data_IF_537342566938
#
_entry.id   IF_537342566938
#
_cell.length_a   1.000
_cell.length_b   1.000
_cell.length_c   1.000
_cell.angle_alpha   90.00
_cell.angle_beta   90.00
_cell.angle_gamma   90.00
#
_symmetry.space_group_name_H-M   'P 1'
#
loop_
_entity.id
_entity.type
_entity.pdbx_description
1 polymer ?
#
# COMPACT_ATOMS: atom_id res chain seq x y z
N UNK A 1 15.77 -28.09 -41.99
CA UNK A 1 14.84 -28.91 -40.45
C UNK A 1 15.96 -28.40 -39.09
N UNK A 2 15.73 -27.25 -38.54
CA UNK A 2 16.02 -26.86 -37.51
C UNK A 2 15.18 -26.90 -36.17
N UNK A 3 14.77 -27.63 -35.53
CA UNK A 3 13.97 -27.63 -34.35
C UNK A 3 14.28 -26.66 -33.44
N UNK A 4 13.29 -25.79 -33.09
CA UNK A 4 13.35 -24.47 -32.07
C UNK A 4 13.34 -25.64 -30.71
N UNK A 5 14.17 -25.06 -29.72
CA UNK A 5 13.94 -25.74 -28.31
C UNK A 5 13.00 -25.06 -27.48
N UNK A 6 11.86 -25.54 -26.94
CA UNK A 6 10.94 -24.50 -26.58
C UNK A 6 11.35 -24.48 -25.29
N UNK A 7 11.48 -23.55 -24.39
CA UNK A 7 11.98 -23.20 -23.02
C UNK A 7 10.75 -24.20 -21.78
N UNK A 8 11.36 -25.04 -21.17
CA UNK A 8 10.68 -26.31 -20.24
C UNK A 8 9.47 -25.00 -19.06
N UNK A 9 8.45 -26.27 -19.05
CA UNK A 9 7.69 -25.52 -17.52
C UNK A 9 8.20 -25.62 -16.09
N UNK A 10 9.48 -26.17 -15.96
CA UNK A 10 10.11 -26.58 -14.35
C UNK A 10 10.33 -24.65 -14.01
N UNK A 11 10.78 -23.91 -14.78
CA UNK A 11 11.14 -21.97 -14.06
C UNK A 11 9.76 -21.71 -13.45
N UNK A 12 8.30 -21.92 -14.32
CA UNK A 12 6.81 -21.21 -13.64
C UNK A 12 7.02 -21.83 -12.63
N UNK A 13 7.43 -23.29 -12.60
CA UNK A 13 7.08 -23.65 -11.02
C UNK A 13 7.82 -23.37 -9.82
N UNK A 14 8.96 -23.06 -10.01
CA UNK A 14 10.00 -22.50 -9.24
C UNK A 14 9.70 -21.21 -8.91
N UNK A 15 9.64 -20.78 -10.18
CA UNK A 15 9.32 -18.96 -9.71
C UNK A 15 7.87 -19.17 -8.48
N UNK A 16 6.94 -19.37 -9.10
CA UNK A 16 5.60 -19.80 -7.90
C UNK A 16 6.09 -20.24 -6.71
N UNK A 17 6.95 -21.41 -6.46
CA UNK A 17 7.19 -21.38 -5.43
C UNK A 17 7.94 -20.86 -4.41
N UNK A 18 8.57 -20.29 -5.28
CA UNK A 18 9.54 -19.01 -4.49
C UNK A 18 8.76 -17.77 -4.34
N UNK A 19 7.79 -17.37 -5.04
CA UNK A 19 6.45 -16.47 -5.08
C UNK A 19 5.44 -16.98 -3.36
N UNK A 20 5.52 -17.78 -3.78
CA UNK A 20 4.54 -18.93 -1.91
C UNK A 20 5.63 -18.75 -0.62
N UNK A 21 6.51 -18.88 -0.64
CA UNK A 21 7.64 -18.77 0.21
C UNK A 21 8.06 -17.92 0.87
N UNK A 22 8.34 -16.67 -0.35
CA UNK A 22 8.51 -14.96 -0.06
C UNK A 22 7.02 -14.42 0.64
N UNK A 23 5.61 -15.04 0.16
CA UNK A 23 4.12 -14.97 0.89
C UNK A 23 4.11 -15.17 2.46
N UNK A 24 4.53 -16.68 2.48
CA UNK A 24 4.92 -16.68 3.54
C UNK A 24 5.38 -16.59 4.21
N UNK A 25 6.53 -15.97 4.28
CA UNK A 25 7.65 -15.15 4.76
C UNK A 25 7.06 -13.79 5.72
N UNK A 26 6.64 -13.98 4.54
CA UNK A 26 5.96 -11.91 4.74
C UNK A 26 4.84 -11.88 5.73
N UNK A 27 3.96 -13.05 5.75
CA UNK A 27 3.05 -13.31 7.00
C UNK A 27 3.40 -13.65 8.11
N UNK A 28 4.49 -14.52 8.25
CA UNK A 28 5.28 -14.61 9.67
C UNK A 28 5.91 -13.13 10.11
N UNK A 29 6.54 -13.09 9.35
CA UNK A 29 7.20 -11.75 9.87
C UNK A 29 6.28 -10.34 10.12
N UNK A 30 4.86 -10.13 9.69
CA UNK A 30 3.93 -9.19 9.92
C UNK A 30 3.00 -9.75 11.38
N UNK A 31 2.43 -10.61 11.32
CA UNK A 31 1.81 -11.22 12.15
C UNK A 31 2.85 -11.49 13.44
N UNK A 32 3.85 -12.03 13.75
CA UNK A 32 5.03 -12.69 15.08
C UNK A 32 5.41 -11.11 15.29
N UNK A 33 5.75 -10.29 14.61
CA UNK A 33 6.95 -9.21 14.51
C UNK A 33 6.31 -7.79 14.79
N UNK A 34 5.31 -7.48 13.51
CA UNK A 34 4.80 -6.68 14.05
C UNK A 34 3.57 -6.54 14.80
N UNK A 35 2.99 -7.55 15.52
CA UNK A 35 2.64 -7.70 16.50
C UNK A 35 3.11 -7.14 18.04
N UNK A 36 4.26 -7.86 18.10
CA UNK A 36 5.03 -7.80 19.08
C UNK A 36 5.67 -6.47 19.20
N UNK A 37 6.02 -5.63 17.85
CA UNK A 37 6.70 -4.24 17.95
C UNK A 37 5.17 -3.08 18.61
N UNK A 38 4.42 -3.31 18.42
CA UNK A 38 2.95 -2.85 18.76
C UNK A 38 2.70 -2.99 19.94
N UNK A 39 2.65 -4.25 20.54
CA UNK A 39 2.90 -4.34 21.95
C UNK A 39 3.58 -3.62 22.85
N UNK A 40 4.98 -3.53 22.68
CA UNK A 40 6.68 -2.84 22.55
C UNK A 40 5.96 -1.59 22.77
N UNK A 41 5.44 -1.22 21.66
CA UNK A 41 5.03 0.15 21.65
C UNK A 41 3.81 1.14 22.24
N UNK A 42 2.73 0.05 22.93
CA UNK A 42 1.65 -0.26 23.92
C UNK A 42 2.68 0.15 25.06
N UNK A 43 3.48 -0.75 25.65
CA UNK A 43 3.88 -0.98 26.84
C UNK A 43 4.89 0.37 27.12
N UNK A 44 5.53 0.96 26.09
CA UNK A 44 6.55 2.36 26.13
C UNK A 44 5.67 3.13 26.86
N UNK A 45 4.33 3.57 25.60
CA UNK A 45 3.70 4.41 25.92
C UNK A 45 3.12 4.52 27.18
N UNK A 46 2.42 3.26 28.08
CA UNK A 46 2.02 3.65 29.08
C UNK A 46 3.02 3.43 30.26
N UNK A 47 4.28 3.33 29.75
CA UNK A 47 5.32 3.41 30.70
C UNK A 47 5.64 4.95 30.91
N UNK A 48 5.18 5.32 29.57
CA UNK A 48 6.12 6.95 29.65
C UNK A 48 5.25 7.94 29.97
N UNK A 49 3.49 7.28 29.98
CA UNK A 49 2.43 8.14 30.77
C UNK A 49 2.97 8.33 32.24
N UNK A 50 3.23 7.54 33.11
CA UNK A 50 3.49 7.16 34.55
C UNK A 50 4.89 7.60 34.82
N UNK A 51 5.77 8.39 33.94
CA UNK A 51 7.46 9.06 34.06
C UNK A 51 6.93 9.95 35.11
N UNK A 52 7.36 10.40 36.20
CA UNK A 52 7.50 11.57 37.03
C UNK A 52 8.16 13.19 35.93
N UNK A 53 7.10 13.74 35.63
CA UNK A 53 7.17 15.10 34.85
C UNK A 53 8.95 15.43 34.54
N UNK A 54 9.37 15.45 36.39
CA UNK A 54 10.55 16.29 36.99
C UNK A 54 11.65 15.43 35.89
N UNK A 55 11.45 13.99 35.86
CA UNK A 55 12.85 13.17 35.35
C UNK A 55 12.96 13.84 33.88
N UNK A 56 13.44 14.30 33.36
CA UNK A 56 14.28 14.76 31.65
C UNK A 56 14.95 13.80 31.26
N UNK A 57 15.73 13.11 32.13
CA UNK A 57 16.69 12.13 31.49
C UNK A 57 16.10 10.64 31.10
N UNK A 58 14.87 10.44 31.85
CA UNK A 58 14.36 9.46 31.67
C UNK A 58 13.31 9.32 30.91
N UNK A 59 13.04 10.68 30.69
CA UNK A 59 11.79 11.13 29.03
C UNK A 59 12.40 11.10 28.14
N UNK A 60 13.35 11.41 28.00
CA UNK A 60 14.73 11.68 26.56
C UNK A 60 15.15 10.16 26.87
N UNK A 61 15.23 9.37 27.33
CA UNK A 61 15.36 7.63 27.40
C UNK A 61 14.06 6.95 26.74
N UNK A 62 12.87 7.08 26.99
CA UNK A 62 12.01 6.95 26.86
C UNK A 62 11.64 6.93 25.16
N UNK A 63 11.94 8.34 25.04
CA UNK A 63 11.45 9.15 23.40
C UNK A 63 12.68 8.18 22.55
N UNK A 64 13.88 7.85 23.16
CA UNK A 64 14.42 7.25 22.01
C UNK A 64 14.47 5.87 22.20
N UNK A 65 13.82 4.63 22.88
CA UNK A 65 13.26 4.10 22.59
C UNK A 65 12.19 3.97 21.84
N UNK A 66 11.03 4.57 21.88
CA UNK A 66 10.47 4.65 20.74
C UNK A 66 10.46 4.86 19.55
N UNK A 67 11.27 6.00 19.54
CA UNK A 67 12.57 6.20 17.73
C UNK A 67 12.68 5.25 17.86
N UNK A 68 13.68 4.16 18.56
CA UNK A 68 14.23 2.93 18.12
C UNK A 68 13.18 1.87 17.85
N UNK A 69 11.97 1.51 17.99
CA UNK A 69 10.94 1.13 17.64
C UNK A 69 10.44 1.78 16.29
N UNK A 70 10.00 3.05 16.42
CA UNK A 70 9.75 3.37 14.90
C UNK A 70 10.39 3.01 13.84
N UNK A 71 11.59 3.39 14.16
CA UNK A 71 12.53 2.96 13.45
C UNK A 71 12.80 1.29 12.79
N UNK A 72 12.44 0.39 13.83
CA UNK A 72 12.22 -0.85 13.71
C UNK A 72 10.96 -1.64 12.96
N UNK A 73 9.90 -0.90 13.30
CA UNK A 73 8.83 -0.98 12.24
C UNK A 73 8.66 -0.13 10.89
N UNK A 74 9.24 0.82 11.31
CA UNK A 74 9.57 1.29 9.36
C UNK A 74 10.55 0.48 8.62
N UNK A 75 11.40 -0.79 9.37
CA UNK A 75 12.45 -1.78 8.25
C UNK A 75 11.30 -2.90 8.02
N UNK A 76 10.96 -3.19 9.00
CA UNK A 76 10.22 -4.47 8.87
C UNK A 76 8.95 -4.15 7.73
N UNK A 77 7.80 -2.79 7.95
CA UNK A 77 7.59 -2.54 6.86
C UNK A 77 8.28 -2.55 5.47
N UNK A 78 9.47 -2.06 5.25
CA UNK A 78 10.30 -1.72 4.23
C UNK A 78 10.84 -3.40 3.83
N UNK A 79 11.25 -4.30 4.95
CA UNK A 79 10.96 -5.77 3.98
C UNK A 79 9.87 -6.60 4.00
N UNK A 80 8.76 -6.08 4.43
CA UNK A 80 7.43 -7.08 4.19
C UNK A 80 7.06 -6.24 2.80
N UNK A 81 7.33 -5.17 2.96
CA UNK A 81 7.27 -4.66 1.27
C UNK A 81 7.71 -4.48 0.05
N UNK A 82 8.60 -5.74 0.46
CA UNK A 82 9.17 -6.40 -0.98
C UNK A 82 8.35 -7.82 -1.22
N UNK A 83 7.23 -7.92 -0.33
CA UNK A 83 5.93 -9.27 -0.30
C UNK A 83 4.96 -8.51 -0.65
N UNK A 84 4.18 -9.09 -1.50
CA UNK A 84 2.76 -8.91 -1.91
C UNK A 84 1.75 -8.84 -0.47
N UNK A 85 1.31 -7.53 -0.25
CA UNK A 85 0.55 -7.80 1.06
C UNK A 85 -0.70 -8.62 1.52
N UNK A 86 -0.94 -9.17 2.45
CA UNK A 86 -1.25 -10.65 2.74
C UNK A 86 -2.96 -9.94 2.64
N UNK A 87 -3.18 -8.63 3.15
CA UNK A 87 -4.76 -7.98 2.73
C UNK A 87 -4.98 -7.83 1.73
N UNK A 88 -4.32 -8.24 0.72
CA UNK A 88 -4.59 -8.13 -0.74
C UNK A 88 -5.19 -9.52 -1.24
N UNK A 89 -5.62 -10.55 -0.21
CA UNK A 89 -5.94 -11.95 -0.93
C UNK A 89 -7.56 -12.06 -0.33
N UNK A 90 -7.62 -10.79 0.23
CA UNK A 90 -9.13 -10.26 0.33
C UNK A 90 -9.92 -9.61 -0.71
N UNK A 91 -9.20 -8.76 -1.89
CA UNK A 91 -9.48 -8.03 -2.73
C UNK A 91 -8.95 -6.74 -2.36
N UNK A 92 -8.92 -6.12 -3.41
CA UNK A 92 -8.26 -4.64 -3.28
C UNK A 92 -9.16 -3.53 -3.05
N UNK A 93 -10.38 -3.54 -3.05
CA UNK A 93 -11.49 -3.01 -2.03
C UNK A 93 -11.82 -3.18 -0.72
N UNK A 94 -11.62 -4.36 -0.74
CA UNK A 94 -11.33 -4.29 1.27
C UNK A 94 -10.02 -4.22 1.41
N UNK A 95 -8.94 -4.28 0.99
CA UNK A 95 -7.44 -4.11 1.93
C UNK A 95 -7.79 -2.56 1.04
N UNK A 96 -8.17 -1.51 0.65
CA UNK A 96 -8.01 -0.39 0.70
C UNK A 96 -9.27 0.60 2.06
N UNK A 97 -10.31 -0.49 1.77
CA UNK A 97 -11.41 -0.21 3.39
C UNK A 97 -11.04 -0.31 4.55
N UNK A 98 -9.94 -1.32 4.70
CA UNK A 98 -9.38 -1.74 5.72
C UNK A 98 -8.36 -0.82 5.72
N UNK A 99 -7.66 -0.63 5.05
CA UNK A 99 -6.58 0.74 5.18
C UNK A 99 -7.13 2.13 5.76
N UNK A 100 -8.36 2.13 5.09
CA UNK A 100 -8.66 3.57 5.77
C UNK A 100 -9.04 3.74 7.59
N UNK A 101 -9.97 2.29 7.59
CA UNK A 101 -10.02 2.16 8.96
C UNK A 101 -9.10 2.31 10.00
N UNK A 102 -7.78 1.12 9.17
CA UNK A 102 -7.09 1.25 9.77
C UNK A 102 -6.18 2.82 10.59
N UNK A 103 -6.22 3.91 9.41
CA UNK A 103 -5.46 5.11 9.28
C UNK A 103 -6.61 6.11 10.04
N UNK A 104 -7.75 5.86 10.22
CA UNK A 104 -8.79 6.68 11.13
C UNK A 104 -8.24 6.60 12.51
N UNK A 105 -8.08 4.84 13.09
CA UNK A 105 -7.87 4.20 14.43
C UNK A 105 -6.63 4.89 14.91
N UNK A 106 -5.65 5.01 13.86
CA UNK A 106 -4.36 5.14 14.36
C UNK A 106 -3.98 6.83 14.44
N UNK A 107 -4.53 7.54 13.61
CA UNK A 107 -4.10 9.01 13.47
C UNK A 107 -5.41 9.79 13.94
N UNK A 108 -6.10 9.50 14.36
CA UNK A 108 -7.42 10.17 14.69
C UNK A 108 -8.37 10.83 14.04
N UNK A 109 -7.58 11.25 12.27
CA UNK A 109 -8.02 11.81 11.38
C UNK A 109 -9.51 10.81 10.50
N UNK A 110 -10.75 11.35 10.59
CA UNK A 110 -11.71 11.22 10.31
C UNK A 110 -11.36 10.45 8.28
N UNK A 111 -11.57 8.82 8.26
CA UNK A 111 -11.59 9.04 6.79
C UNK A 111 -12.68 8.00 6.10
N UNK A 112 -13.18 8.42 5.51
CA UNK A 112 -14.24 7.16 4.57
C UNK A 112 -13.75 6.86 3.25
N UNK A 113 -14.42 5.73 2.87
CA UNK A 113 -13.96 5.42 1.57
C UNK A 113 -15.25 5.11 1.09
N UNK A 114 -14.94 5.36 -0.30
CA UNK A 114 -16.06 4.67 -1.82
C UNK A 114 -15.00 3.77 -2.80
N UNK A 115 -16.43 2.59 -3.36
CA UNK A 115 -15.95 1.87 -4.30
C UNK A 115 -17.36 2.00 -5.35
N UNK A 116 -16.66 2.20 -6.61
CA UNK A 116 -17.86 2.12 -7.41
C UNK A 116 -18.50 0.40 -7.66
N UNK A 117 -17.73 -0.18 -7.20
CA UNK A 117 -17.85 -1.72 -7.29
C UNK A 117 -17.64 -2.46 -6.02
N UNK A 118 -18.36 -3.62 -5.40
CA UNK A 118 -18.32 -4.47 -4.35
C UNK A 118 -16.60 -5.10 -4.64
N UNK A 119 -15.77 -5.55 -5.18
CA UNK A 119 -14.74 -6.06 -5.88
C UNK A 119 -14.64 -5.73 -6.98
N UNK A 120 -13.37 -5.77 -7.97
CA UNK A 120 -12.96 -6.23 -8.73
C UNK A 120 -11.91 -7.35 -8.90
N UNK A 121 -11.51 -7.65 -9.98
CA UNK A 121 -10.21 -8.62 -9.93
C UNK A 121 -9.53 -7.87 -10.65
N UNK A 122 -8.54 -7.69 -9.94
CA UNK A 122 -7.65 -6.71 -10.27
C UNK A 122 -5.97 -7.75 -10.64
N UNK A 123 -5.19 -7.29 -11.82
CA UNK A 123 -4.27 -7.91 -11.47
C UNK A 123 -3.05 -7.84 -10.48
N UNK A 124 -2.43 -8.64 -9.86
CA UNK A 124 -1.67 -8.52 -8.62
C UNK A 124 -0.55 -7.36 -8.58
N UNK A 125 0.26 -7.03 -9.64
CA UNK A 125 0.61 -6.47 -9.80
C UNK A 125 0.01 -5.09 -9.90
N UNK A 126 -1.05 -4.55 -10.13
CA UNK A 126 -1.93 -3.52 -9.97
C UNK A 126 -2.13 -2.58 -8.99
N UNK A 127 -2.97 -4.02 -7.89
CA UNK A 127 -3.63 -4.19 -6.79
C UNK A 127 -2.07 -3.81 -6.02
N UNK A 128 -1.38 -3.99 -5.98
CA UNK A 128 -0.19 -4.01 -5.13
C UNK A 128 0.30 -2.37 -5.32
N UNK A 129 0.60 -1.99 -6.75
CA UNK A 129 1.06 -0.56 -6.59
C UNK A 129 -0.08 0.06 -6.18
N UNK A 130 -1.29 0.06 -6.11
CA UNK A 130 -2.17 1.26 -5.90
C UNK A 130 -2.58 1.02 -4.47
N UNK A 131 -2.93 -0.17 -3.85
CA UNK A 131 -2.47 -0.43 -2.35
C UNK A 131 -1.35 0.11 -1.73
N UNK A 132 -0.26 0.77 -2.06
CA UNK A 132 0.94 0.93 -1.54
C UNK A 132 0.94 2.73 -1.71
N UNK A 133 0.50 2.76 -3.02
CA UNK A 133 0.56 3.90 -3.48
C UNK A 133 -0.51 4.65 -2.33
N UNK A 134 -1.71 4.21 -1.90
CA UNK A 134 -2.32 4.52 -0.67
C UNK A 134 -1.53 4.63 0.37
N UNK A 135 -0.75 3.69 1.21
CA UNK A 135 -0.57 3.68 2.39
C UNK A 135 0.75 4.92 2.18
N UNK A 136 1.54 5.56 1.19
CA UNK A 136 2.46 6.32 1.10
C UNK A 136 1.41 7.73 1.23
N UNK A 137 0.63 7.91 0.69
CA UNK A 137 -0.73 9.06 0.21
C UNK A 137 -1.10 9.14 2.00
N UNK A 138 -1.38 8.44 2.65
CA UNK A 138 -2.30 8.24 4.04
C UNK A 138 -1.33 8.48 5.17
N UNK A 139 0.10 8.11 5.09
CA UNK A 139 1.63 8.24 5.67
C UNK A 139 1.69 9.97 5.49
N UNK A 140 1.43 10.26 4.18
CA UNK A 140 1.55 11.91 4.13
C UNK A 140 0.60 12.66 4.24
N UNK A 141 0.01 11.97 4.39
CA UNK A 141 -1.11 12.89 5.05
C UNK A 141 -0.96 12.96 6.71
N UNK A 142 -1.23 11.65 7.57
CA UNK A 142 -0.71 11.65 8.80
C UNK A 142 0.42 12.61 9.38
N UNK A 143 1.38 12.57 8.52
CA UNK A 143 3.27 13.37 9.14
C UNK A 143 2.83 15.17 8.58
N UNK A 144 2.25 15.16 7.50
CA UNK A 144 2.49 16.49 6.93
C UNK A 144 1.34 17.40 6.52
N UNK A 145 -0.07 16.70 6.59
CA UNK A 145 -1.02 17.65 6.24
C UNK A 145 -1.89 18.49 6.87
N UNK A 146 -1.81 18.05 8.93
CA UNK A 146 -2.72 18.97 9.70
C UNK A 146 -3.84 18.75 8.93
N UNK A 147 -4.44 17.66 8.70
CA UNK A 147 -6.06 17.75 7.88
C UNK A 147 -6.92 16.97 8.75
N UNK A 148 -8.27 17.12 8.95
CA UNK A 148 -8.54 16.75 10.00
C UNK A 148 -9.86 15.34 8.94
N UNK A 149 -10.08 15.24 7.57
CA UNK A 149 -10.73 14.87 7.10
C UNK A 149 -10.06 13.75 5.51
N UNK A 150 -10.29 13.11 5.82
CA UNK A 150 -9.54 12.40 4.57
C UNK A 150 -10.95 12.00 3.42
N UNK A 151 -10.58 11.35 1.98
CA UNK A 151 -12.07 11.13 1.56
C UNK A 151 -10.98 10.12 0.23
N UNK A 152 -11.37 8.84 -0.06
CA UNK A 152 -10.57 8.26 -0.38
C UNK A 152 -11.76 6.99 -1.34
N UNK A 153 -11.87 7.79 -3.40
CA UNK A 153 -12.64 7.00 -3.63
C UNK A 153 -11.80 6.39 -5.05
N UNK A 154 -12.21 4.80 -5.14
CA UNK A 154 -11.72 3.77 -5.86
C UNK A 154 -12.94 3.87 -7.08
N UNK A 155 -12.39 3.74 -8.25
CA UNK A 155 -13.45 3.75 -9.30
C UNK A 155 -12.87 2.76 -10.61
N UNK A 156 -13.22 1.71 -10.88
CA UNK A 156 -13.15 0.79 -11.88
C UNK A 156 -14.23 0.88 -13.62
N UNK A 157 -13.45 1.44 -14.30
CA UNK A 157 -14.04 1.54 -15.65
C UNK A 157 -13.45 0.02 -16.81
N UNK A 158 -13.98 0.16 -17.78
CA UNK A 158 -13.92 -1.03 -18.72
C UNK A 158 -11.97 -0.91 -19.20
N UNK A 159 -11.94 0.35 -19.16
CA UNK A 159 -10.26 0.82 -19.47
C UNK A 159 -9.37 1.06 -18.66
N UNK A 160 -9.65 1.56 -17.27
CA UNK A 160 -8.61 1.97 -16.04
C UNK A 160 -9.49 1.74 -14.84
N UNK A 161 -8.33 1.71 -13.81
CA UNK A 161 -8.75 1.63 -12.58
C UNK A 161 -8.42 2.85 -12.00
N UNK A 162 -9.07 3.76 -10.91
CA UNK A 162 -8.91 5.43 -10.36
C UNK A 162 -8.47 5.37 -9.25
N UNK A 163 -7.73 5.52 -8.74
CA UNK A 163 -7.64 6.31 -6.72
C UNK A 163 -7.70 7.17 -6.74
N UNK A 164 -8.48 8.07 -6.13
CA UNK A 164 -8.41 9.27 -5.45
C UNK A 164 -8.61 9.39 -4.04
N UNK A 165 -7.50 10.59 -3.83
CA UNK A 165 -7.24 10.30 -2.23
C UNK A 165 -7.23 11.91 -1.95
N UNK A 166 -8.20 12.17 -1.08
CA UNK A 166 -8.04 14.43 -0.68
C UNK A 166 -8.16 14.13 0.85
N UNK A 167 -7.40 15.22 1.47
CA UNK A 167 -7.25 15.49 2.27
C UNK A 167 -8.24 17.35 2.05
N UNK A 168 -8.20 17.94 3.49
CA UNK A 168 -8.72 18.76 4.18
C UNK A 168 -8.00 19.72 5.09
N UNK A 169 -6.09 19.60 4.61
CA UNK A 169 -5.38 20.05 5.29
C UNK A 169 -5.16 21.17 4.53
N UNK A 170 -3.71 21.92 5.14
CA UNK A 170 -2.96 22.70 4.73
C UNK A 170 -2.55 22.56 3.68
N UNK A 171 -2.36 21.45 2.23
CA UNK A 171 -2.04 21.37 0.86
C UNK A 171 -0.77 21.23 0.99
N UNK A 172 -0.04 21.04 -0.24
CA UNK A 172 1.69 20.92 -0.29
C UNK A 172 1.91 22.13 -1.32
N UNK A 173 3.02 22.87 -0.20
CA UNK A 173 3.41 24.37 -0.59
C UNK A 173 4.54 23.80 -1.94
N UNK A 174 4.29 24.78 -2.86
CA UNK A 174 5.22 24.12 -4.18
C UNK A 174 7.17 24.05 -4.12
N UNK A 175 7.23 24.73 -3.24
CA UNK A 175 8.79 24.40 -2.62
C UNK A 175 8.96 22.65 -1.51
N UNK A 176 8.04 22.11 -1.39
CA UNK A 176 7.86 20.76 -1.01
C UNK A 176 7.83 20.13 -1.76
N UNK A 177 6.70 20.23 -2.88
CA UNK A 177 7.17 19.70 -4.18
C UNK A 177 8.75 19.29 -5.03
N UNK A 178 9.25 19.78 -4.75
CA UNK A 178 10.15 20.46 -5.97
C UNK A 178 11.92 20.01 -4.59
N UNK A 179 11.18 19.31 -3.39
CA UNK A 179 12.21 19.09 -2.51
C UNK A 179 13.45 17.46 -3.32
N UNK A 180 15.36 17.50 -2.93
CA UNK A 180 15.13 16.61 -3.24
C UNK A 180 15.06 15.30 -2.49
N UNK A 181 14.19 15.55 -1.03
CA UNK A 181 13.84 14.74 -0.45
C UNK A 181 11.89 13.93 -0.35
N UNK A 182 11.67 14.67 -1.26
CA UNK A 182 10.23 13.70 -1.89
C UNK A 182 10.51 12.57 -2.26
N UNK A 183 10.76 11.61 -1.52
CA UNK A 183 11.33 10.22 -1.63
C UNK A 183 10.11 9.66 -2.35
N UNK A 184 9.42 9.98 -1.33
CA UNK A 184 7.81 9.27 -1.16
C UNK A 184 6.93 9.66 -2.49
N UNK A 185 6.66 10.64 -2.89
CA UNK A 185 5.84 10.88 -3.92
C UNK A 185 6.89 10.71 -4.80
N UNK A 186 7.95 10.99 -5.51
CA UNK A 186 8.52 10.09 -6.34
C UNK A 186 8.34 8.56 -6.20
N UNK A 187 8.55 8.02 -5.58
CA UNK A 187 8.33 6.43 -5.85
C UNK A 187 6.54 6.17 -5.86
N UNK A 188 5.33 6.93 -5.67
CA UNK A 188 4.22 7.09 -6.04
C UNK A 188 4.08 6.94 -7.21
N UNK A 189 5.18 8.09 -7.91
CA UNK A 189 4.96 8.64 -9.32
C UNK A 189 5.72 7.38 -10.48
N UNK A 190 6.93 6.60 -9.85
CA UNK A 190 7.43 5.82 -10.56
C UNK A 190 6.73 4.06 -10.60
N UNK A 191 5.77 3.73 -9.30
CA UNK A 191 4.89 2.72 -9.70
C UNK A 191 3.75 2.80 -10.57
N UNK A 192 3.38 4.39 -10.39
CA UNK A 192 2.25 4.05 -11.21
C UNK A 192 3.10 4.53 -12.96
N UNK A 193 3.88 5.00 -12.96
CA UNK A 193 4.50 4.80 -14.42
C UNK A 193 4.93 3.52 -15.00
N UNK A 194 5.58 2.86 -14.33
CA UNK A 194 6.18 1.38 -14.20
C UNK A 194 4.57 0.43 -14.61
N UNK A 195 3.03 0.89 -14.53
CA UNK A 195 2.45 -0.48 -15.08
C UNK A 195 1.29 0.64 -16.13
N UNK A 196 2.14 1.38 -16.85
CA UNK A 196 1.43 2.67 -17.91
C UNK A 196 0.85 3.49 -17.13
N UNK A 197 0.21 3.86 -16.01
CA UNK A 197 -0.22 4.75 -15.25
C UNK A 197 0.30 6.09 -15.09
N UNK A 198 -0.39 6.95 -14.33
CA UNK A 198 -0.10 8.48 -14.16
C UNK A 198 -0.75 8.59 -12.83
N UNK A 199 -0.03 9.82 -11.99
CA UNK A 199 -0.61 10.50 -10.73
C UNK A 199 -0.42 11.35 -11.05
N UNK A 200 -1.09 12.48 -10.59
CA UNK A 200 -1.36 13.64 -10.27
C UNK A 200 -1.92 13.76 -9.00
N UNK A 201 -0.91 15.46 -8.30
CA UNK A 201 -1.52 15.93 -7.19
C UNK A 201 -2.17 17.02 -7.59
N UNK A 202 -3.03 17.83 -6.66
CA UNK A 202 -3.71 19.31 -6.86
C UNK A 202 -3.88 19.75 -5.87
N UNK A 203 -3.96 21.39 -5.92
CA UNK A 203 -4.33 21.57 -4.79
C UNK A 203 -5.90 21.51 -4.35
N UNK A 204 -6.81 21.99 -3.84
CA UNK A 204 -7.95 21.91 -3.64
C UNK A 204 -8.45 23.42 -3.12
N UNK A 205 -9.71 23.82 -3.47
CA UNK A 205 -10.36 25.31 -3.66
C UNK A 205 -10.77 24.90 -2.38
N UNK A 206 -10.06 25.65 -1.12
CA UNK A 206 -10.67 26.04 -0.09
C UNK A 206 -9.41 25.22 1.09
N UNK A 207 -8.30 24.60 0.37
CA UNK A 207 -7.24 24.41 1.25
C UNK A 207 -7.25 22.55 1.09
N UNK A 208 -6.33 21.86 1.45
CA UNK A 208 -5.86 20.46 1.16
C UNK A 208 -5.54 20.40 0.10
N UNK A 209 -5.18 18.66 -0.60
CA UNK A 209 -4.69 18.03 -1.33
C UNK A 209 -5.31 17.03 -1.89
N UNK A 210 -5.52 16.92 -3.68
CA UNK A 210 -6.13 15.74 -4.05
C UNK A 210 -4.73 14.88 -5.15
N UNK A 211 -4.45 13.42 -4.52
CA UNK A 211 -3.69 12.61 -5.16
C UNK A 211 -4.77 11.86 -5.70
N UNK A 212 -4.36 11.76 -7.31
CA UNK A 212 -5.26 11.10 -8.25
C UNK A 212 -4.17 10.19 -8.83
N UNK A 213 -4.58 8.60 -8.61
CA UNK A 213 -3.66 8.01 -9.41
C UNK A 213 -4.62 7.20 -10.88
N UNK A 214 -4.15 6.74 -11.84
CA UNK A 214 -4.79 6.19 -12.79
C UNK A 214 -4.34 5.50 -13.61
N UNK A 215 -4.49 3.76 -13.37
CA UNK A 215 -3.48 3.15 -14.10
C UNK A 215 -4.73 2.19 -15.30
N UNK A 216 -4.14 1.72 -16.50
CA UNK A 216 -4.89 1.04 -17.80
C UNK A 216 -4.89 -0.35 -17.51
N UNK A 217 -6.23 -0.48 -17.55
CA UNK A 217 -6.62 -1.77 -17.63
C UNK A 217 -6.33 -2.04 -18.91
N UNK A 218 -5.15 -2.86 -19.49
CA UNK A 218 -4.91 -3.52 -20.48
C UNK A 218 -5.82 -5.03 -20.79
N UNK A 219 -6.04 -5.37 -22.13
CA UNK A 219 -7.09 -6.25 -22.62
C UNK A 219 -6.44 -7.67 -21.83
N UNK A 220 -5.82 -7.78 -20.73
CA UNK A 220 -5.17 -8.84 -20.39
C UNK A 220 -6.01 -10.00 -19.32
N UNK A 221 -7.35 -9.18 -19.15
CA UNK A 221 -8.18 -9.83 -18.04
C UNK A 221 -9.20 -10.85 -18.64
N UNK A 222 -8.87 -10.90 -19.98
CA UNK A 222 -9.91 -12.37 -20.75
C UNK A 222 -9.39 -13.10 -21.42
N UNK A 223 -7.73 -12.95 -21.64
CA UNK A 223 -6.83 -13.84 -22.36
C UNK A 223 -6.61 -15.20 -21.36
N UNK A 224 -6.27 -14.94 -20.40
CA UNK A 224 -6.23 -15.74 -19.10
C UNK A 224 -7.27 -16.67 -18.77
N UNK A 225 -8.69 -16.64 -19.18
CA UNK A 225 -9.74 -17.64 -19.07
C UNK A 225 -10.01 -17.98 -20.37
N UNK A 226 -9.71 -17.61 -21.44
CA UNK A 226 -10.18 -17.94 -22.43
C UNK A 226 -9.21 -19.47 -22.96
N UNK A 227 -8.14 -19.30 -22.56
CA UNK A 227 -6.99 -19.81 -22.43
C UNK A 227 -7.42 -21.69 -21.88
N UNK A 228 -7.76 -21.52 -20.49
CA UNK A 228 -8.21 -22.37 -19.49
C UNK A 228 -9.13 -23.13 -20.12
N UNK A 229 -10.63 -22.57 -20.66
CA UNK A 229 -11.82 -22.91 -21.12
C UNK A 229 -11.51 -24.02 -22.11
N UNK A 230 -10.75 -23.61 -23.15
CA UNK A 230 -10.79 -24.09 -24.54
C UNK A 230 -9.63 -25.89 -23.85
N UNK A 231 -8.74 -25.80 -23.24
CA UNK A 231 -8.03 -26.64 -22.50
C UNK A 231 -8.61 -27.99 -21.64
N UNK A 232 -9.92 -27.48 -21.20
CA UNK A 232 -10.93 -28.37 -20.35
C UNK A 232 -11.87 -29.34 -21.90
N UNK A 233 -12.15 -28.59 -22.86
CA UNK A 233 -12.87 -29.22 -23.96
C UNK A 233 -12.07 -29.83 -25.06
N UNK A 234 -10.78 -30.06 -24.80
CA UNK A 234 -9.96 -30.66 -25.63
C UNK A 234 -9.81 -32.59 -24.91
N UNK A 235 -9.82 -32.82 -24.20
CA UNK A 235 -9.52 -33.42 -23.07
C UNK A 235 -10.64 -34.39 -23.46
N UNK A 236 -11.72 -34.51 -23.83
CA UNK A 236 -13.23 -35.06 -23.81
C UNK A 236 -13.51 -35.58 -25.03
N UNK A 237 -13.12 -35.15 -26.31
CA UNK A 237 -13.55 -36.24 -27.77
C UNK A 237 -11.91 -36.72 -28.19
#
# INVERSE_FOLDING_TARGET
MTRARQPEPASAHADLAREQERKRIAREIHDEVGGNLTAIKMALALLTKRLPGEDVALTQRADYINSLVDRTIEAIHRISSDLRPAVLDFGIVSAIEWQAREFETQSGIACSFTSNRPECDLHADHASALFRIAQEALTNIAKHAQARQVRMKLAYTSRAVQLDISDDGRGIADEDRLKPQSFGIRGMMERARALGGKLDIAPMDGGGTTLSVRIPLGRQGKAAKAAAVDDIKGIAA
#
